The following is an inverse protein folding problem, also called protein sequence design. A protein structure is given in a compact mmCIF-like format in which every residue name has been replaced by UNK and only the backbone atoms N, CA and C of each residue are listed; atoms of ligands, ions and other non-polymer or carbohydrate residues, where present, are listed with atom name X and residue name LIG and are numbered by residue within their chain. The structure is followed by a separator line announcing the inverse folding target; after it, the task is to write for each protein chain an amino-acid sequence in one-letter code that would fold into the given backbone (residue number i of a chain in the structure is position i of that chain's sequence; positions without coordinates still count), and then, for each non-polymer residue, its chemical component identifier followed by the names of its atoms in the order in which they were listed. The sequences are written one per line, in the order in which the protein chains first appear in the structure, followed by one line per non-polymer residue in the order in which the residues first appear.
data_IF_729914711146
#
_entry.id   IF_729914711146
#
_cell.length_a   1.000
_cell.length_b   1.000
_cell.length_c   1.000
_cell.angle_alpha   90.00
_cell.angle_beta   90.00
_cell.angle_gamma   90.00
#
_symmetry.space_group_name_H-M   'P 1'
#
loop_
_entity.id
_entity.type
_entity.pdbx_description
1 polymer ?
#
# COMPACT_ATOMS: atom_id res chain seq x y z
N UNK A 1 -21.37 -4.78 5.85
CA UNK A 1 -20.79 -5.28 6.75
C UNK A 1 -20.20 -5.00 8.50
N UNK A 2 -21.23 -5.32 9.37
CA UNK A 2 -20.80 -4.60 10.68
C UNK A 2 -20.28 -6.34 11.03
N UNK A 3 -18.94 -6.79 11.39
CA UNK A 3 -18.19 -7.21 12.46
C UNK A 3 -17.60 -6.83 13.39
N UNK A 4 -18.23 -6.20 14.18
CA UNK A 4 -18.00 -5.28 15.51
C UNK A 4 -16.78 -4.58 14.49
N UNK A 5 -17.11 -2.94 13.96
CA UNK A 5 -17.04 -2.21 13.09
C UNK A 5 -15.17 -2.33 12.44
N UNK A 6 -14.91 -3.65 11.32
CA UNK A 6 -14.17 -4.32 11.28
C UNK A 6 -12.81 -4.68 12.23
N UNK A 7 -13.03 -4.95 13.30
CA UNK A 7 -12.55 -4.07 14.92
C UNK A 7 -11.49 -4.57 14.78
N UNK A 8 -10.94 -3.64 15.59
CA UNK A 8 -11.35 -2.87 16.15
C UNK A 8 -11.76 -1.61 14.19
N UNK A 9 -10.83 -1.87 13.62
CA UNK A 9 -10.44 -1.77 12.11
C UNK A 9 -9.19 -2.07 11.54
N UNK A 10 -8.13 -2.53 12.28
CA UNK A 10 -7.71 -3.99 12.85
C UNK A 10 -6.92 -3.71 14.23
N UNK A 11 -7.79 -4.16 15.22
CA UNK A 11 -7.22 -4.30 16.48
C UNK A 11 -5.58 -3.53 16.93
N UNK A 12 -6.14 -2.01 17.47
CA UNK A 12 -5.12 -1.02 18.24
C UNK A 12 -5.02 0.26 18.07
N UNK A 13 -6.08 0.57 17.07
CA UNK A 13 -5.94 1.84 16.91
C UNK A 13 -7.38 2.27 17.86
N UNK A 14 -7.70 2.44 19.00
CA UNK A 14 -8.65 2.76 19.75
C UNK A 14 -9.34 4.18 19.78
N UNK A 15 -10.63 4.71 19.53
CA UNK A 15 -11.46 5.06 20.18
C UNK A 15 -11.48 6.88 19.87
N UNK A 16 -10.72 7.13 18.66
CA UNK A 16 -10.87 8.66 18.68
C UNK A 16 -11.33 9.77 17.18
N UNK A 17 -10.40 8.13 15.79
CA UNK A 17 -10.77 9.69 15.04
C UNK A 17 -11.23 8.60 14.10
N UNK A 18 -11.84 7.44 14.09
CA UNK A 18 -12.89 7.09 12.89
C UNK A 18 -14.23 7.91 12.60
N UNK A 19 -14.59 8.28 11.25
CA UNK A 19 -15.47 8.71 11.17
C UNK A 19 -16.52 8.18 9.81
N UNK A 20 -17.98 7.47 9.75
CA UNK A 20 -18.38 6.80 9.12
C UNK A 20 -19.45 5.80 9.47
N UNK A 21 -20.75 5.76 8.31
CA UNK A 21 -21.58 4.64 8.75
C UNK A 21 -20.85 3.13 8.25
N UNK A 22 -21.33 1.81 8.42
CA UNK A 22 -20.88 0.76 8.23
C UNK A 22 -20.53 0.46 7.05
N UNK A 23 -21.10 1.20 5.86
CA UNK A 23 -20.74 1.14 4.38
C UNK A 23 -19.35 2.14 4.08
N UNK A 24 -19.01 2.80 4.77
CA UNK A 24 -18.08 4.02 4.37
C UNK A 24 -16.92 4.46 5.84
N UNK A 25 -16.49 3.45 6.52
CA UNK A 25 -15.61 3.94 7.86
C UNK A 25 -14.30 4.84 7.12
N UNK A 26 -14.08 5.94 7.86
CA UNK A 26 -13.12 7.05 7.34
C UNK A 26 -12.14 7.16 8.43
N UNK A 27 -11.04 7.60 8.42
CA UNK A 27 -10.18 8.31 9.42
C UNK A 27 -10.17 9.91 9.39
N UNK A 28 -10.57 10.30 10.43
CA UNK A 28 -10.93 11.86 10.75
C UNK A 28 -9.86 12.70 10.28
N UNK A 29 -8.82 12.72 10.02
CA UNK A 29 -7.70 13.67 9.27
C UNK A 29 -7.19 13.12 8.15
N UNK A 30 -6.95 12.31 7.61
CA UNK A 30 -6.37 11.45 6.62
C UNK A 30 -6.98 10.84 5.75
N UNK A 31 -8.61 10.76 5.48
CA UNK A 31 -9.40 10.14 4.69
C UNK A 31 -8.89 8.45 4.66
N UNK A 32 -8.58 8.21 5.50
CA UNK A 32 -7.59 6.50 5.35
C UNK A 32 -9.54 5.81 5.29
N UNK A 33 -9.10 4.63 4.26
CA UNK A 33 -10.20 3.95 4.46
C UNK A 33 -10.07 2.52 4.80
N UNK A 34 -11.03 1.40 5.27
CA UNK A 34 -10.80 0.25 6.24
C UNK A 34 -9.14 -0.06 5.87
N UNK A 35 -9.24 -0.56 4.65
CA UNK A 35 -8.19 -1.24 4.08
C UNK A 35 -7.03 -0.40 4.22
N UNK A 36 -7.12 1.07 3.88
CA UNK A 36 -5.71 1.92 5.09
C UNK A 36 -5.38 1.39 6.14
N UNK A 37 -6.21 1.47 6.95
CA UNK A 37 -6.16 1.02 8.49
C UNK A 37 -5.25 -0.04 8.35
N UNK A 38 -5.83 -1.06 7.82
CA UNK A 38 -5.60 -2.59 7.69
C UNK A 38 -3.80 -2.29 7.44
N UNK A 39 -3.54 -1.58 6.35
CA UNK A 39 -2.77 -1.48 5.59
C UNK A 39 -1.35 -0.74 6.82
N UNK A 40 -2.12 -0.12 7.55
CA UNK A 40 -1.07 0.40 8.92
C UNK A 40 -0.49 -0.42 9.92
N UNK A 41 -2.02 -1.53 10.00
CA UNK A 41 -1.66 -1.86 11.23
C UNK A 41 -1.02 -3.82 10.68
N UNK A 42 -0.85 -3.84 9.86
CA UNK A 42 -0.36 -5.40 9.45
C UNK A 42 -1.02 -6.26 9.80
N UNK A 43 -1.89 -6.50 9.90
CA UNK A 43 -3.05 -7.00 10.11
C UNK A 43 -4.10 -7.86 9.35
N UNK A 44 -4.29 -7.46 8.07
CA UNK A 44 -5.05 -7.25 6.81
C UNK A 44 -5.13 -9.22 6.87
N UNK A 45 -6.41 -9.48 6.75
CA UNK A 45 -6.93 -11.18 6.67
C UNK A 45 -7.87 -11.40 5.52
N UNK A 46 -7.58 -12.24 4.85
CA UNK A 46 -8.39 -12.74 4.01
C UNK A 46 -10.25 -12.87 4.48
N UNK A 47 -11.18 -12.43 4.16
CA UNK A 47 -12.19 -12.89 4.63
C UNK A 47 -12.68 -13.37 3.34
N UNK A 48 -14.27 -13.86 3.58
CA UNK A 48 -15.09 -15.00 2.67
C UNK A 48 -15.66 -13.95 2.13
N UNK A 49 -15.95 -12.73 2.26
CA UNK A 49 -16.51 -11.56 1.57
C UNK A 49 -15.78 -10.78 1.09
N UNK A 50 -14.54 -10.81 0.76
CA UNK A 50 -13.59 -9.53 -0.10
C UNK A 50 -14.21 -8.78 -1.25
N UNK A 51 -15.20 -8.95 -2.10
CA UNK A 51 -15.81 -8.40 -2.61
C UNK A 51 -16.49 -7.16 -2.55
N UNK A 52 -16.36 -6.95 -1.24
CA UNK A 52 -17.10 -5.84 -0.80
C UNK A 52 -15.43 -4.69 -0.32
N UNK A 53 -14.45 -5.54 -0.07
CA UNK A 53 -13.21 -4.47 0.10
C UNK A 53 -12.63 -4.27 -0.99
N UNK A 54 -12.87 -4.73 -2.34
CA UNK A 54 -12.19 -4.76 -3.97
C UNK A 54 -12.20 -3.37 -3.97
N UNK A 55 -13.93 -2.41 -3.65
CA UNK A 55 -13.57 -0.93 -3.90
C UNK A 55 -13.18 -0.06 -3.66
N UNK A 56 -12.58 -0.52 -2.19
CA UNK A 56 -11.41 0.61 -1.41
C UNK A 56 -10.08 -0.07 -2.09
N UNK A 57 -9.53 -0.45 -2.96
CA UNK A 57 -8.19 -1.06 -3.37
C UNK A 57 -7.94 0.31 -3.55
N UNK A 58 -8.17 0.99 -4.55
CA UNK A 58 -8.20 2.00 -5.27
C UNK A 58 -8.45 2.98 -4.90
N UNK A 59 -8.71 3.21 -3.56
CA UNK A 59 -9.30 4.74 -3.06
C UNK A 59 -8.03 5.43 -2.70
N UNK A 60 -7.85 6.91 -2.80
CA UNK A 60 -6.58 7.46 -2.29
C UNK A 60 -7.27 8.28 -0.91
N UNK A 61 -6.33 8.09 -0.14
CA UNK A 61 -6.73 9.23 1.36
C UNK A 61 -5.82 10.46 1.05
N UNK A 62 -5.74 11.32 1.75
CA UNK A 62 -5.43 13.17 1.45
C UNK A 62 -4.08 12.89 0.92
N UNK A 63 -3.33 12.43 1.51
CA UNK A 63 -2.04 11.77 0.81
C UNK A 63 -1.66 11.42 -1.10
N UNK A 64 -2.86 11.02 -1.86
CA UNK A 64 -3.07 9.97 -2.71
C UNK A 64 -2.46 8.65 -2.67
N UNK A 65 -2.11 8.51 -1.18
CA UNK A 65 -1.53 6.83 -1.21
C UNK A 65 -3.05 5.93 -1.18
N UNK A 66 -2.73 4.95 -1.70
CA UNK A 66 -3.62 3.80 -1.81
C UNK A 66 -3.61 2.76 -0.36
N UNK A 67 -4.02 1.64 -0.31
CA UNK A 67 -3.88 0.91 0.89
C UNK A 67 -2.41 -0.05 0.81
N UNK A 68 -2.18 -0.03 -0.83
CA UNK A 68 -0.95 -0.39 -1.10
C UNK A 68 0.15 0.57 -1.06
N UNK A 69 0.18 1.46 -1.42
CA UNK A 69 1.24 2.13 -0.74
C UNK A 69 1.65 2.22 0.95
N UNK A 70 0.45 2.18 1.49
CA UNK A 70 0.53 2.37 3.25
C UNK A 70 1.43 1.25 3.36
N UNK A 71 1.07 -0.10 3.00
CA UNK A 71 1.28 -1.73 3.26
C UNK A 71 2.66 -1.72 2.67
N UNK A 72 3.05 -0.82 1.61
CA UNK A 72 4.37 -1.31 1.17
C UNK A 72 5.75 -0.20 1.56
N UNK A 73 5.05 0.92 1.87
CA UNK A 73 6.12 2.08 2.86
C UNK A 73 6.38 1.00 3.89
N UNK A 74 5.20 0.39 4.63
CA UNK A 74 5.40 0.17 6.24
C UNK A 74 6.51 -1.29 5.96
N UNK A 75 6.70 -2.12 4.98
CA UNK A 75 7.41 -3.28 4.39
C UNK A 75 6.55 -4.49 5.39
N UNK A 76 4.93 -4.44 5.23
CA UNK A 76 3.89 -5.44 5.20
C UNK A 76 3.78 -6.42 4.48
N UNK A 77 5.03 -7.02 4.56
CA UNK A 77 4.81 -8.09 3.28
C UNK A 77 3.56 -8.85 2.76
N UNK A 78 2.98 -9.58 4.09
CA UNK A 78 1.61 -10.30 3.95
C UNK A 78 0.84 -9.73 3.94
N UNK A 79 0.28 -8.27 4.22
CA UNK A 79 -0.80 -7.48 3.72
C UNK A 79 -0.39 -7.28 2.22
N UNK A 80 0.87 -6.75 1.27
CA UNK A 80 0.57 -6.94 -0.06
C UNK A 80 0.92 -7.95 -0.57
N UNK A 81 0.84 -8.87 -0.41
CA UNK A 81 0.62 -10.55 -0.35
C UNK A 81 -1.15 -10.29 -0.81
N UNK A 82 -1.66 -10.20 0.09
CA UNK A 82 -3.25 -10.30 -0.62
C UNK A 82 -3.75 -9.38 -0.73
N UNK A 83 -3.17 -7.83 -0.80
CA UNK A 83 -3.47 -6.82 -1.89
C UNK A 83 -3.83 -7.61 -3.33
N UNK A 84 -2.13 -7.80 -3.52
CA UNK A 84 -1.90 -7.92 -5.01
C UNK A 84 -3.10 -9.14 -5.80
N UNK A 85 -3.35 -10.39 -4.68
CA UNK A 85 -4.11 -11.38 -4.78
C UNK A 85 -5.46 -11.11 -4.53
N UNK A 86 -6.14 -10.12 -3.91
CA UNK A 86 -7.23 -9.50 -4.27
C UNK A 86 -7.44 -8.42 -5.63
N UNK A 87 -6.55 -7.77 -5.98
CA UNK A 87 -6.65 -6.93 -7.25
C UNK A 87 -6.68 -7.96 -8.48
N UNK A 88 -5.82 -9.25 -8.41
CA UNK A 88 -6.19 -10.29 -9.22
C UNK A 88 -7.24 -10.96 -9.40
N UNK A 89 -8.22 -10.55 -8.43
CA UNK A 89 -9.37 -11.91 -8.40
C UNK A 89 -10.33 -10.53 -9.52
N UNK A 90 -9.98 -9.05 -9.71
CA UNK A 90 -11.47 -8.29 -10.17
C UNK A 90 -11.05 -8.89 -11.74
N UNK A 91 -9.44 -8.30 -12.21
CA UNK A 91 -8.97 -8.71 -14.09
C UNK A 91 -7.67 -8.63 -13.52
N UNK A 92 -7.02 -8.81 -14.85
CA UNK A 92 -5.26 -8.99 -14.88
C UNK A 92 -5.36 -7.21 -15.15
N UNK A 93 -5.77 -6.61 -15.63
CA UNK A 93 -5.56 -4.87 -16.11
C UNK A 93 -5.93 -4.30 -14.93
N UNK A 94 -7.10 -4.46 -14.08
CA UNK A 94 -7.25 -3.81 -12.58
C UNK A 94 -6.05 -4.52 -11.65
N UNK A 95 -5.25 -5.51 -11.59
CA UNK A 95 -4.02 -5.73 -10.81
C UNK A 95 -3.02 -4.54 -11.46
N UNK A 96 -2.60 -4.81 -12.94
CA UNK A 96 -1.51 -3.55 -13.12
C UNK A 96 -2.07 -1.84 -12.83
N UNK A 97 -3.15 -1.90 -13.27
CA UNK A 97 -3.49 -0.76 -12.64
C UNK A 97 -3.19 -0.03 -11.18
N UNK A 98 -3.47 -0.98 -10.36
CA UNK A 98 -3.73 -0.62 -9.18
C UNK A 98 -1.99 -0.62 -8.16
N UNK A 99 -1.15 -1.60 -8.97
CA UNK A 99 0.51 -1.32 -8.85
C UNK A 99 1.47 -0.43 -9.84
N UNK A 100 0.83 0.12 -10.42
CA UNK A 100 0.77 1.36 -11.06
C UNK A 100 0.46 2.62 -10.51
N UNK A 101 -0.44 2.71 -9.47
CA UNK A 101 -0.98 4.08 -8.84
C UNK A 101 0.31 5.07 -8.40
N UNK A 102 -0.23 5.96 -8.38
CA UNK A 102 0.69 6.71 -7.83
C UNK A 102 0.24 7.82 -6.49
N UNK A 103 1.24 8.47 -5.18
CA UNK A 103 0.24 9.32 -4.73
C UNK A 103 1.04 10.71 -5.00
N UNK A 104 0.11 11.39 -4.06
CA UNK A 104 0.36 13.18 -4.71
C UNK A 104 1.98 13.78 -4.44
N UNK A 105 3.30 12.60 -4.63
CA UNK A 105 4.44 13.18 -4.62
C UNK A 105 4.59 11.70 -6.48
N UNK A 106 3.69 11.69 -6.85
CA UNK A 106 3.85 10.35 -7.90
C UNK A 106 4.53 9.23 -7.34
N UNK A 107 4.65 8.79 -6.43
CA UNK A 107 5.18 7.90 -5.80
C UNK A 107 4.24 6.76 -6.40
N UNK A 108 4.80 5.65 -6.75
CA UNK A 108 4.49 3.96 -6.86
C UNK A 108 4.59 3.51 -5.38
N UNK A 109 3.96 2.36 -5.28
CA UNK A 109 4.14 1.66 -4.16
C UNK A 109 5.34 1.03 -3.52
N UNK A 110 6.05 1.04 -5.11
CA UNK A 110 7.50 0.08 -5.25
C UNK A 110 8.39 1.64 -4.40
N UNK A 111 7.84 2.70 -5.23
CA UNK A 111 9.15 3.95 -4.57
C UNK A 111 9.39 3.87 -3.22
N UNK A 112 7.80 3.43 -2.77
CA UNK A 112 7.58 3.61 -0.90
C UNK A 112 8.53 2.50 -0.54
N UNK A 113 8.51 1.53 -1.13
CA UNK A 113 9.12 -0.03 -0.76
C UNK A 113 10.98 0.24 -0.89
N UNK A 114 11.02 0.79 -1.71
CA UNK A 114 13.11 1.19 -2.12
C UNK A 114 13.48 2.35 -0.73
N UNK A 115 12.12 3.35 -0.77
CA UNK A 115 12.61 4.59 0.04
C UNK A 115 12.98 4.14 1.73
N UNK A 116 12.11 2.93 2.36
CA UNK A 116 12.29 2.35 3.25
C UNK A 116 12.62 1.15 3.56
N UNK A 117 13.40 0.96 2.63
CA UNK A 117 14.44 -0.62 2.79
C UNK A 117 13.47 -1.64 2.90
N UNK A 118 12.62 -2.12 2.52
CA UNK A 118 11.74 -2.92 2.87
C UNK A 118 12.20 -4.22 1.32
N UNK A 119 12.95 -4.87 1.57
CA UNK A 119 13.62 -5.44 0.36
C UNK A 119 12.56 -6.45 -0.47
N UNK A 120 12.03 -6.91 0.57
CA UNK A 120 11.18 -8.48 0.58
C UNK A 120 10.11 -8.08 -0.52
N UNK A 121 9.22 -6.77 -0.01
CA UNK A 121 8.41 -5.91 -0.72
C UNK A 121 8.66 -5.88 -1.93
N UNK A 122 10.10 -5.17 -2.01
CA UNK A 122 10.10 -4.75 -3.71
C UNK A 122 10.56 -5.79 -4.28
N UNK A 123 11.40 -6.99 -4.03
CA UNK A 123 11.44 -8.43 -4.69
C UNK A 123 10.20 -8.82 -5.02
N UNK A 124 9.24 -8.77 -4.27
CA UNK A 124 7.59 -9.22 -4.19
C UNK A 124 6.97 -8.19 -5.43
N UNK A 125 7.11 -7.19 -5.47
CA UNK A 125 6.57 -5.83 -6.28
C UNK A 125 7.09 -6.02 -7.90
N UNK A 126 8.28 -6.15 -7.94
CA UNK A 126 9.62 -6.40 -9.20
C UNK A 126 9.03 -8.16 -9.80
N UNK A 127 8.51 -8.85 -9.19
CA UNK A 127 8.22 -10.22 -9.31
C UNK A 127 6.77 -10.14 -9.77
N UNK A 128 5.81 -9.33 -9.62
CA UNK A 128 4.76 -8.85 -9.91
C UNK A 128 4.50 -8.04 -11.79
N UNK A 129 5.08 -7.46 -11.13
CA UNK A 129 5.36 -6.30 -12.77
C UNK A 129 6.78 -5.50 -12.77
N UNK A 130 7.49 -6.25 -13.73
CA UNK A 130 8.49 -5.50 -13.53
C UNK A 130 8.89 -4.21 -14.45
N UNK A 131 8.11 -3.38 -14.82
CA UNK A 131 8.02 -2.77 -15.59
C UNK A 131 7.64 -1.05 -14.98
N UNK A 132 7.23 -1.42 -13.57
CA UNK A 132 7.00 -0.84 -11.68
C UNK A 132 8.45 -0.16 -12.10
N UNK A 133 9.28 -1.37 -11.83
CA UNK A 133 11.16 -0.32 -11.16
C UNK A 133 11.53 0.53 -12.08
N UNK A 134 10.48 1.37 -13.68
CA UNK A 134 11.46 1.99 -14.62
C UNK A 134 10.61 3.38 -14.47
N UNK A 135 9.40 3.36 -13.78
CA UNK A 135 8.37 4.50 -13.15
C UNK A 135 8.89 5.46 -12.76
N UNK A 136 8.93 6.63 -12.94
CA UNK A 136 9.42 8.08 -12.47
C UNK A 136 8.45 8.30 -11.69
N UNK A 137 8.91 8.99 -10.19
CA UNK A 137 8.08 10.03 -9.94
C UNK A 137 8.12 11.84 -10.01
N UNK A 138 7.78 12.24 -9.12
CA UNK A 138 7.77 13.28 -9.45
C UNK A 138 8.88 14.68 -8.90
N UNK A 139 9.72 13.78 -8.75
CA UNK A 139 11.13 13.79 -8.43
C UNK A 139 12.35 13.68 -9.73
N UNK A 140 11.44 12.85 -10.37
CA UNK A 140 12.61 12.42 -11.97
C UNK A 140 12.97 10.64 -11.31
N UNK A 141 12.57 10.76 -10.25
CA UNK A 141 13.57 9.22 -9.78
C UNK A 141 13.14 8.67 -9.96
N UNK A 142 13.26 7.15 -10.64
CA UNK A 142 12.91 5.69 -10.63
C UNK A 142 12.76 4.68 -9.62
N UNK A 143 12.25 4.14 -9.02
CA UNK A 143 12.80 2.70 -7.78
C UNK A 143 14.10 2.10 -8.08
N UNK A 144 14.74 2.07 -8.98
CA UNK A 144 15.92 0.96 -8.89
C UNK A 144 16.92 1.99 -9.08
N UNK A 145 16.63 3.72 -9.97
CA UNK A 145 17.26 4.88 -9.54
C UNK A 145 17.59 5.19 -8.31
N UNK A 146 16.57 5.27 -7.26
CA UNK A 146 16.42 5.27 -5.90
C UNK A 146 17.15 4.35 -5.38
N UNK A 147 16.84 2.67 -5.41
CA UNK A 147 18.05 2.09 -4.98
C UNK A 147 19.29 2.05 -4.87
N UNK A 148 19.82 2.36 -6.37
CA UNK A 148 21.10 2.78 -6.27
C UNK A 148 21.76 3.51 -5.90
N UNK A 149 20.77 4.90 -5.54
CA UNK A 149 21.83 6.24 -5.20
C UNK A 149 21.92 5.60 -3.64
N UNK A 150 20.87 4.98 -2.96
CA UNK A 150 20.99 4.52 -1.50
C UNK A 150 21.99 3.46 -1.23
N UNK A 151 21.96 2.61 -2.57
CA UNK A 151 23.09 1.52 -2.17
C UNK A 151 24.44 2.59 -2.47
N UNK A 152 24.69 3.46 -2.81
CA UNK A 152 26.05 4.27 -2.90
C UNK A 152 26.11 4.52 -1.43
N UNK A 153 24.85 5.16 -0.87
CA UNK A 153 24.97 5.55 0.93
C UNK A 153 25.94 4.55 1.81
N UNK A 154 25.00 3.24 1.60
CA UNK A 154 26.03 1.93 2.36
C UNK A 154 27.22 1.78 2.00
N UNK A 155 27.64 1.34 0.73
CA UNK A 155 28.81 1.45 0.81
C UNK A 155 29.98 2.66 0.66
N UNK A 156 29.54 3.97 0.58
CA UNK A 156 30.74 5.11 1.86
C UNK A 156 30.56 5.00 3.18
N UNK A 157 30.15 4.06 3.87
CA UNK A 157 30.87 4.38 5.42
C UNK A 157 31.74 3.11 5.81
N UNK A 158 32.31 2.55 4.85
CA UNK A 158 33.12 1.35 4.93
C UNK A 158 34.73 2.15 4.35
N UNK A 159 34.64 3.30 4.75
CA UNK A 159 35.98 3.86 4.49
C UNK A 159 36.84 4.54 5.36
#
# INVERSE_FOLDING_TARGET
MDGELYNAAIDGLSDHNLIGNADNIRSSGQNNTILHIAAISGKLRRLKEDDYLLRFLYEQNNEGNTPFHIASKLGQLETVRILVEMARKTDVGQNKRLLAMENNKKDTALHEAVRHNHLEVVKLLIKEDPDLASIVNGEGDSPIFMAVDRCLHQVACIS
#
